data_IF_613581091562
#
_entry.id   IF_613581091562
#
_cell.length_a   1.000
_cell.length_b   1.000
_cell.length_c   1.000
_cell.angle_alpha   90.00
_cell.angle_beta   90.00
_cell.angle_gamma   90.00
#
_symmetry.space_group_name_H-M   'P 1'
#
loop_
_entity.id
_entity.type
_entity.pdbx_description
1 polymer ?
#
# COMPACT_ATOMS: atom_id res chain seq x y z
N UNK A 1 -0.28 -9.20 -14.16
CA UNK A 1 0.83 -8.95 -14.02
C UNK A 1 0.71 -8.32 -12.50
N UNK A 2 0.27 -8.85 -11.28
CA UNK A 2 0.43 -8.25 -10.21
C UNK A 2 1.37 -8.90 -9.34
N UNK A 3 2.61 -8.26 -10.11
CA UNK A 3 4.33 -8.71 -9.87
C UNK A 3 4.69 -7.26 -8.24
N UNK A 4 3.86 -7.03 -8.26
CA UNK A 4 4.25 -5.56 -7.21
C UNK A 4 3.18 -5.29 -6.61
N UNK A 5 2.96 -5.51 -5.26
CA UNK A 5 2.24 -4.77 -3.85
C UNK A 5 2.43 -3.30 -3.51
N UNK A 6 2.37 -2.72 -4.16
CA UNK A 6 2.49 -1.39 -4.24
C UNK A 6 1.39 -0.11 -4.82
N UNK A 7 0.59 0.31 -3.93
CA UNK A 7 -0.50 1.10 -3.79
C UNK A 7 0.34 2.51 -3.56
N UNK A 8 -0.64 3.76 -4.90
CA UNK A 8 -0.53 4.91 -4.53
C UNK A 8 -1.62 5.04 -3.87
N UNK A 9 -2.34 6.39 -3.46
CA UNK A 9 -3.37 7.02 -2.78
C UNK A 9 -4.48 7.35 -3.69
N UNK A 10 -3.65 7.51 -4.89
CA UNK A 10 -4.95 7.71 -6.36
C UNK A 10 -4.89 6.48 -7.13
N UNK A 11 -4.38 5.44 -6.48
CA UNK A 11 -4.76 4.03 -7.23
C UNK A 11 -5.89 3.60 -5.58
N UNK A 12 -6.11 3.45 -4.43
CA UNK A 12 -6.47 3.80 -4.09
C UNK A 12 -8.17 4.15 -3.81
N UNK A 13 -7.80 5.64 -4.33
CA UNK A 13 -9.16 6.40 -4.41
C UNK A 13 -9.72 5.75 -5.56
N UNK A 14 -9.42 5.34 -6.68
CA UNK A 14 -9.71 5.02 -7.84
C UNK A 14 -10.48 3.21 -7.49
N UNK A 15 -9.79 3.00 -6.82
CA UNK A 15 -10.18 1.42 -6.04
C UNK A 15 -11.77 1.62 -5.42
N UNK A 16 -11.57 2.67 -4.45
CA UNK A 16 -12.39 2.95 -3.58
C UNK A 16 -13.94 4.22 -4.06
N UNK A 17 -13.29 4.82 -4.95
CA UNK A 17 -14.51 5.63 -5.50
C UNK A 17 -14.43 7.27 -4.24
N UNK A 18 -13.73 6.89 -3.83
CA UNK A 18 -13.40 7.38 -2.15
C UNK A 18 -13.38 9.23 -2.83
N UNK A 19 -12.91 10.42 -2.36
CA UNK A 19 -11.94 11.43 -2.48
C UNK A 19 -10.71 11.70 -2.00
N UNK A 20 -9.60 11.93 -2.21
CA UNK A 20 -8.33 11.56 -2.33
C UNK A 20 -7.80 12.21 -0.67
N UNK A 21 -9.11 12.78 -0.10
CA UNK A 21 -8.70 13.42 1.77
C UNK A 21 -9.21 11.95 2.34
N UNK A 22 -10.17 11.39 2.26
CA UNK A 22 -10.76 9.88 2.44
C UNK A 22 -9.98 8.99 2.11
N UNK A 23 -9.56 8.73 1.23
CA UNK A 23 -8.35 7.89 0.72
C UNK A 23 -6.80 7.49 1.33
N UNK A 24 -6.61 8.83 1.48
CA UNK A 24 -5.69 9.16 2.28
C UNK A 24 -5.63 8.63 3.78
N UNK A 25 -6.73 9.21 4.20
CA UNK A 25 -7.09 8.94 5.56
C UNK A 25 -7.30 7.49 5.62
N UNK A 26 -7.68 6.51 5.20
CA UNK A 26 -7.77 5.48 4.89
C UNK A 26 -6.29 4.48 4.42
N UNK A 27 -5.50 5.22 4.12
CA UNK A 27 -4.17 4.79 3.65
C UNK A 27 -3.21 4.99 4.85
N UNK A 28 -3.46 6.13 5.41
CA UNK A 28 -2.79 6.39 7.05
C UNK A 28 -3.27 5.44 8.21
N UNK A 29 -4.70 4.67 8.39
CA UNK A 29 -5.00 4.15 8.92
C UNK A 29 -4.60 2.62 8.88
N UNK A 30 -4.12 1.93 7.52
CA UNK A 30 -3.91 0.97 7.35
C UNK A 30 -2.16 0.59 7.70
N UNK A 31 -1.58 2.40 7.48
CA UNK A 31 -0.41 2.13 7.97
C UNK A 31 0.36 2.33 9.38
N UNK A 32 -1.47 2.95 10.17
CA UNK A 32 -1.17 2.66 11.35
C UNK A 32 -1.50 1.47 12.01
N UNK A 33 -1.92 0.41 11.41
CA UNK A 33 -2.23 -1.19 11.82
C UNK A 33 -1.30 -1.95 10.97
N UNK A 34 -0.23 -1.29 10.51
CA UNK A 34 1.01 -2.51 10.46
C UNK A 34 0.64 -3.13 9.03
N UNK A 35 -0.37 -2.84 8.08
CA UNK A 35 -0.98 -3.20 7.11
C UNK A 35 -0.19 -2.92 5.91
N UNK A 36 0.19 -1.63 5.70
CA UNK A 36 0.90 -1.10 4.57
C UNK A 36 2.13 -0.31 5.02
N UNK A 37 2.83 -0.45 4.39
CA UNK A 37 4.05 0.36 4.72
C UNK A 37 4.65 1.64 3.60
N UNK A 38 4.79 3.17 4.06
CA UNK A 38 5.35 3.96 3.10
C UNK A 38 6.43 3.46 3.14
N UNK A 39 6.93 3.16 1.72
CA UNK A 39 8.32 3.03 1.20
C UNK A 39 9.06 4.34 0.25
N UNK A 40 8.38 5.35 0.50
CA UNK A 40 9.02 6.45 -0.02
C UNK A 40 9.08 7.84 1.18
N UNK A 41 9.75 8.37 0.94
CA UNK A 41 10.09 9.62 1.37
C UNK A 41 9.72 10.89 1.16
N UNK A 42 9.37 11.10 -0.51
CA UNK A 42 8.84 11.12 -1.50
C UNK A 42 7.68 12.45 -0.67
N UNK A 43 7.41 13.86 -1.03
CA UNK A 43 6.12 14.41 -1.18
C UNK A 43 4.58 14.22 -1.91
N UNK A 44 5.55 13.83 -3.17
CA UNK A 44 4.84 13.98 -4.34
C UNK A 44 3.85 12.91 -4.91
N UNK A 45 4.53 11.61 -4.53
CA UNK A 45 4.09 10.26 -4.90
C UNK A 45 4.43 9.41 -4.40
N UNK A 46 3.41 9.24 -2.73
CA UNK A 46 3.79 8.40 -1.93
C UNK A 46 3.39 6.84 -2.43
N UNK A 47 4.25 5.90 -2.48
CA UNK A 47 4.16 4.61 -2.57
C UNK A 47 3.96 3.87 -1.02
N UNK A 48 3.00 3.01 -1.32
CA UNK A 48 2.60 2.37 0.29
C UNK A 48 2.59 0.40 -0.24
N UNK A 49 3.72 -0.26 0.47
CA UNK A 49 3.58 -1.70 0.28
C UNK A 49 2.81 -2.52 0.87
N UNK A 50 1.91 -3.47 0.55
CA UNK A 50 1.27 -4.60 1.77
C UNK A 50 2.50 -5.54 2.28
N UNK A 51 3.43 -5.06 2.97
CA UNK A 51 4.47 -5.83 3.20
C UNK A 51 4.27 -7.49 4.51
N UNK A 52 2.84 -7.27 4.81
CA UNK A 52 2.53 -8.46 5.68
C UNK A 52 2.07 -9.49 4.29
N UNK A 53 1.41 -9.04 2.81
CA UNK A 53 0.86 -9.98 1.60
C UNK A 53 2.90 -10.71 1.56
N UNK A 54 3.57 -9.53 1.43
CA UNK A 54 4.56 -10.14 0.59
C UNK A 54 5.19 -11.07 1.52
N UNK A 55 4.99 -11.27 2.77
CA UNK A 55 5.46 -12.28 3.71
C UNK A 55 4.85 -13.58 3.46
N UNK A 56 3.11 -13.62 3.17
CA UNK A 56 2.91 -14.87 2.78
C UNK A 56 3.55 -15.51 1.91
N UNK A 57 4.22 -14.97 0.94
CA UNK A 57 4.62 -15.18 -0.86
C UNK A 57 6.02 -15.62 -0.26
N UNK A 58 6.86 -15.07 0.60
CA UNK A 58 8.54 -15.26 1.00
C UNK A 58 8.60 -16.64 1.41
N UNK A 59 7.03 -17.08 2.28
CA UNK A 59 7.14 -18.64 2.63
C UNK A 59 7.33 -19.83 1.50
N UNK A 60 6.82 -19.17 0.65
CA UNK A 60 7.01 -20.67 -0.56
C UNK A 60 7.99 -19.80 -1.40
N UNK A 61 9.55 -19.72 -1.32
CA UNK A 61 10.51 -19.25 -1.71
C UNK A 61 11.74 -20.75 -1.04
N UNK A 62 11.19 -21.96 -1.29
CA UNK A 62 12.54 -22.53 -0.67
C UNK A 62 14.03 -22.08 -1.31
N UNK A 63 15.07 -21.56 -0.10
CA UNK A 63 16.30 -21.02 -0.21
C UNK A 63 16.84 -22.09 -1.07
#
# INVERSE_FOLDING_TARGET
MLQRPIVEVKEVQKATGLSYKAANDLVADFVTHDVLKEMTGQSRTRLFVFEQYLQLFNNQIPK
#
